data_IF_435439543591
#
_entry.id   IF_435439543591
#
_cell.length_a   1.000
_cell.length_b   1.000
_cell.length_c   1.000
_cell.angle_alpha   90.00
_cell.angle_beta   90.00
_cell.angle_gamma   90.00
#
_symmetry.space_group_name_H-M   'P 1'
#
loop_
_entity.id
_entity.type
_entity.pdbx_description
1 polymer ?
#
# COMPACT_ATOMS: atom_id res chain seq x y z
N UNK A 1 -9.43 -39.41 -15.63
CA UNK A 1 -10.61 -38.22 -16.67
C UNK A 1 -11.13 -37.67 -15.09
N UNK A 2 -11.23 -36.52 -14.94
CA UNK A 2 -11.87 -35.61 -14.03
C UNK A 2 -13.34 -35.34 -14.62
N UNK A 3 -14.19 -35.74 -14.51
CA UNK A 3 -16.11 -35.56 -14.68
C UNK A 3 -15.74 -33.73 -14.67
N UNK A 4 -15.41 -32.99 -14.88
CA UNK A 4 -16.46 -31.37 -14.82
C UNK A 4 -17.53 -31.11 -15.63
N UNK A 5 -18.89 -31.61 -14.87
CA UNK A 5 -19.88 -31.55 -15.37
C UNK A 5 -20.38 -30.07 -15.77
N UNK A 6 -19.61 -29.41 -16.91
CA UNK A 6 -20.63 -28.05 -17.93
C UNK A 6 -21.82 -28.67 -17.43
N UNK A 7 -22.93 -26.91 -16.56
CA UNK A 7 -23.87 -27.01 -16.98
C UNK A 7 -24.91 -26.18 -16.26
N UNK A 8 -24.66 -24.93 -15.37
CA UNK A 8 -26.15 -24.52 -15.00
C UNK A 8 -25.77 -23.20 -15.93
N UNK A 9 -26.43 -22.79 -17.06
CA UNK A 9 -26.83 -21.56 -17.49
C UNK A 9 -28.28 -21.27 -17.65
N UNK A 10 -28.27 -20.55 -16.59
CA UNK A 10 -29.25 -19.93 -16.18
C UNK A 10 -29.88 -18.60 -16.47
N UNK A 11 -30.33 -18.40 -16.96
CA UNK A 11 -30.86 -16.98 -17.45
C UNK A 11 -30.47 -15.46 -16.96
N UNK A 12 -29.68 -14.97 -18.46
CA UNK A 12 -29.99 -13.11 -18.07
C UNK A 12 -31.32 -12.78 -18.10
N UNK A 13 -31.50 -11.83 -17.20
CA UNK A 13 -32.49 -10.54 -17.62
C UNK A 13 -31.39 -9.63 -17.59
N UNK A 14 -31.11 -8.54 -18.76
CA UNK A 14 -31.03 -6.87 -18.31
C UNK A 14 -32.12 -6.48 -17.73
N UNK A 15 -31.88 -5.58 -16.90
CA UNK A 15 -32.62 -4.98 -16.33
C UNK A 15 -31.65 -3.54 -15.42
N UNK A 16 -31.12 -2.30 -16.36
CA UNK A 16 -31.44 -1.36 -16.54
C UNK A 16 -30.91 -0.41 -15.24
N UNK A 17 -30.30 0.41 -16.01
CA UNK A 17 -30.41 1.93 -15.17
C UNK A 17 -30.25 2.22 -13.90
N UNK A 18 -28.88 3.18 -13.30
CA UNK A 18 -28.86 3.85 -12.11
C UNK A 18 -27.70 4.45 -12.26
N UNK A 19 -27.75 5.64 -13.48
CA UNK A 19 -26.63 6.50 -13.25
C UNK A 19 -26.83 7.22 -12.21
N UNK A 20 -25.85 7.17 -10.60
CA UNK A 20 -26.03 7.94 -10.00
C UNK A 20 -24.83 8.85 -10.44
N UNK A 21 -24.89 9.85 -11.29
CA UNK A 21 -24.03 11.13 -11.32
C UNK A 21 -24.04 11.98 -10.48
N UNK A 22 -23.88 11.85 -9.45
CA UNK A 22 -23.35 12.73 -8.31
C UNK A 22 -22.39 13.74 -8.34
N UNK A 23 -22.21 14.48 -8.87
CA UNK A 23 -21.28 15.63 -8.62
C UNK A 23 -22.00 16.53 -7.74
N UNK A 24 -21.67 16.32 -6.83
CA UNK A 24 -21.25 17.61 -5.83
C UNK A 24 -19.84 18.59 -5.63
N UNK A 25 -19.73 19.51 -6.09
CA UNK A 25 -19.19 20.29 -6.60
C UNK A 25 -19.59 21.88 -5.62
N UNK A 26 -18.81 21.83 -4.56
CA UNK A 26 -18.85 23.29 -3.73
C UNK A 26 -17.86 23.34 -2.83
N UNK A 27 -16.48 23.77 -3.80
CA UNK A 27 -14.99 24.08 -2.60
C UNK A 27 -16.19 25.80 -2.19
N UNK A 28 -16.27 26.10 -1.55
CA UNK A 28 -16.22 27.33 -0.98
C UNK A 28 -15.56 27.81 0.28
N UNK A 29 -14.49 28.68 -0.50
CA UNK A 29 -14.01 29.85 0.08
C UNK A 29 -13.92 30.49 1.37
N UNK A 30 -12.07 30.44 1.90
CA UNK A 30 -12.09 31.82 2.68
C UNK A 30 -10.57 32.12 2.91
N UNK A 31 -10.13 32.36 1.79
CA UNK A 31 -8.58 32.66 1.73
C UNK A 31 -8.76 34.37 2.36
N UNK A 32 -8.38 34.16 3.51
CA UNK A 32 -7.90 36.00 4.38
C UNK A 32 -6.85 36.16 3.52
N UNK A 33 -6.57 37.49 2.87
CA UNK A 33 -5.47 37.73 2.14
C UNK A 33 -5.02 39.00 3.58
N UNK A 34 -3.52 39.15 4.01
CA UNK A 34 -3.47 40.52 3.87
C UNK A 34 -2.61 40.95 3.11
N UNK A 35 -2.54 42.24 2.13
CA UNK A 35 -1.26 42.65 1.39
C UNK A 35 -0.65 43.91 2.38
N UNK A 36 0.26 43.68 2.30
CA UNK A 36 1.05 44.77 2.88
C UNK A 36 2.86 44.39 2.15
N UNK A 37 3.10 45.44 0.95
CA UNK A 37 4.19 45.48 -0.08
C UNK A 37 5.33 46.13 1.01
N UNK A 38 6.60 45.13 0.70
CA UNK A 38 7.82 45.91 0.67
C UNK A 38 8.75 44.84 -0.02
N UNK A 39 9.73 45.75 -1.19
CA UNK A 39 10.30 44.85 -2.24
C UNK A 39 11.57 44.56 -1.87
N UNK A 40 11.65 43.42 -2.15
CA UNK A 40 13.58 42.90 -2.62
C UNK A 40 13.25 41.89 -3.96
N UNK A 41 14.60 42.19 -4.54
CA UNK A 41 14.57 41.31 -6.01
C UNK A 41 15.11 39.86 -5.49
N UNK A 42 15.04 39.21 -6.53
CA UNK A 42 15.16 38.09 -7.02
C UNK A 42 15.87 37.12 -6.21
N UNK A 43 16.04 36.21 -5.53
CA UNK A 43 16.31 35.07 -5.21
C UNK A 43 15.78 33.91 -6.03
N UNK A 44 16.22 33.11 -7.01
CA UNK A 44 15.52 32.28 -7.68
C UNK A 44 16.12 30.94 -6.81
N UNK A 45 15.64 31.06 -6.04
CA UNK A 45 15.93 29.24 -5.35
C UNK A 45 15.05 28.93 -6.30
N UNK A 46 14.52 27.14 -7.19
CA UNK A 46 13.82 26.96 -7.60
C UNK A 46 13.03 26.31 -6.57
N UNK A 47 11.64 26.70 -6.20
CA UNK A 47 11.04 25.76 -5.11
C UNK A 47 10.59 24.94 -4.78
N UNK A 48 11.57 23.68 -4.61
CA UNK A 48 11.59 21.75 -5.46
C UNK A 48 10.02 21.79 -4.07
N UNK A 49 9.12 21.72 -4.83
CA UNK A 49 7.91 21.13 -4.18
C UNK A 49 8.42 19.89 -3.26
N UNK A 50 7.87 19.82 -2.14
CA UNK A 50 8.54 18.48 -1.48
C UNK A 50 7.92 17.65 -2.35
N UNK A 51 8.90 16.70 -2.43
CA UNK A 51 8.09 15.14 -3.59
C UNK A 51 7.50 14.46 -2.46
N UNK A 52 6.38 14.20 -1.88
CA UNK A 52 5.92 13.60 -0.88
C UNK A 52 6.00 12.40 -1.39
N UNK A 53 6.70 11.37 -0.57
CA UNK A 53 6.95 9.69 -0.73
C UNK A 53 5.41 9.33 -1.08
N UNK A 54 5.29 8.98 -2.20
CA UNK A 54 4.52 7.60 -2.94
C UNK A 54 4.46 6.72 -2.06
N UNK A 55 3.70 6.28 -1.13
CA UNK A 55 3.95 5.27 -0.32
C UNK A 55 3.04 4.20 -1.33
N UNK A 56 3.62 3.06 -1.76
CA UNK A 56 3.47 2.57 -2.49
C UNK A 56 2.48 1.24 -1.74
N UNK A 57 2.09 0.47 -2.82
CA UNK A 57 1.50 -0.89 -2.18
C UNK A 57 2.48 -1.58 -1.50
N UNK A 58 1.37 -1.91 -0.30
CA UNK A 58 2.03 -2.65 0.79
C UNK A 58 2.26 -3.92 0.51
N UNK A 59 4.02 -4.51 0.97
CA UNK A 59 4.51 -5.63 0.92
C UNK A 59 3.21 -7.01 0.99
N UNK A 60 3.11 -8.07 0.07
CA UNK A 60 2.07 -8.57 0.22
C UNK A 60 2.68 -9.89 1.68
N UNK A 61 4.26 -10.34 1.32
CA UNK A 61 4.54 -10.98 2.70
C UNK A 61 4.36 -9.79 4.08
N UNK A 62 4.59 -8.76 3.77
CA UNK A 62 4.42 -8.22 5.51
C UNK A 62 3.14 -7.64 6.20
N UNK A 63 2.28 -7.70 5.15
CA UNK A 63 0.75 -8.11 5.40
C UNK A 63 0.74 -9.00 5.91
N UNK A 64 0.97 -10.41 5.42
CA UNK A 64 0.56 -11.72 5.91
C UNK A 64 1.27 -12.11 6.90
N UNK A 65 2.44 -11.71 7.73
CA UNK A 65 3.22 -11.54 8.38
C UNK A 65 2.23 -10.81 10.24
N UNK A 66 1.65 -9.54 9.46
CA UNK A 66 0.58 -8.76 10.41
C UNK A 66 -0.42 -9.70 10.69
N UNK A 67 -1.34 -10.26 9.89
CA UNK A 67 -2.12 -10.74 10.01
C UNK A 67 -1.87 -12.54 10.82
N UNK A 68 -0.69 -13.23 10.85
CA UNK A 68 -0.67 -14.12 11.52
C UNK A 68 -0.17 -14.02 12.76
N UNK A 69 -0.72 -12.12 13.53
CA UNK A 69 -0.57 -11.87 14.46
C UNK A 69 0.86 -11.42 15.42
N UNK A 70 2.26 -11.41 14.48
CA UNK A 70 3.29 -11.34 14.05
C UNK A 70 3.84 -9.57 14.29
N UNK A 71 5.02 -9.48 14.43
CA UNK A 71 5.88 -8.03 14.56
C UNK A 71 6.69 -8.17 13.20
N UNK A 72 6.68 -7.21 12.18
CA UNK A 72 7.47 -7.12 11.15
C UNK A 72 8.84 -6.18 11.47
N UNK A 73 9.86 -7.08 11.25
CA UNK A 73 11.24 -6.11 11.31
C UNK A 73 11.87 -6.48 10.18
N UNK A 74 12.18 -4.84 9.64
CA UNK A 74 13.13 -5.00 7.91
C UNK A 74 14.95 -4.85 8.47
N UNK A 75 15.49 -5.91 8.35
CA UNK A 75 16.95 -5.96 8.56
C UNK A 75 17.59 -5.58 6.77
N UNK A 76 18.72 -5.04 7.27
CA UNK A 76 20.12 -4.74 6.15
C UNK A 76 21.01 -5.77 6.14
N UNK A 77 21.37 -6.92 5.03
CA UNK A 77 22.10 -7.52 5.04
C UNK A 77 23.55 -7.11 4.87
N UNK A 78 24.41 -8.20 4.61
CA UNK A 78 25.89 -7.40 4.90
C UNK A 78 26.17 -7.22 3.20
N UNK A 79 25.12 -7.55 2.13
CA UNK A 79 24.82 -7.18 0.43
C UNK A 79 24.23 -5.45 0.63
N UNK A 80 23.99 -5.47 1.41
CA UNK A 80 23.23 -3.75 1.32
C UNK A 80 21.97 -4.02 1.01
N UNK A 81 21.21 -5.57 0.83
CA UNK A 81 20.36 -5.55 0.03
C UNK A 81 18.92 -5.68 1.95
N UNK A 82 17.67 -5.06 1.55
CA UNK A 82 16.85 -5.39 2.98
C UNK A 82 15.91 -6.71 2.88
N UNK A 83 15.77 -7.62 4.01
CA UNK A 83 14.69 -8.24 4.02
C UNK A 83 13.93 -8.38 5.28
N UNK A 84 13.56 -8.65 5.37
CA UNK A 84 11.57 -8.94 6.42
C UNK A 84 12.36 -9.95 7.09
N UNK A 85 12.00 -9.80 8.60
CA UNK A 85 11.99 -10.74 9.75
C UNK A 85 10.12 -10.81 10.20
N UNK A 86 9.59 -11.74 10.52
CA UNK A 86 8.10 -11.95 11.27
C UNK A 86 8.46 -12.29 12.29
N UNK A 87 8.38 -11.72 13.45
CA UNK A 87 8.60 -12.37 14.91
C UNK A 87 6.70 -12.56 15.51
N UNK A 88 6.77 -13.81 15.45
CA UNK A 88 5.46 -14.34 15.70
C UNK A 88 5.61 -14.05 17.15
N UNK A 89 3.91 -14.88 17.60
CA UNK A 89 3.57 -14.91 18.69
C UNK A 89 3.84 -16.05 20.01
N UNK A 90 4.45 -17.15 18.94
CA UNK A 90 4.92 -18.26 19.33
C UNK A 90 6.66 -18.34 19.44
N UNK A 91 6.91 -17.10 19.63
CA UNK A 91 8.29 -16.77 19.66
C UNK A 91 9.51 -17.22 18.61
N UNK A 92 8.85 -17.59 17.38
CA UNK A 92 9.71 -18.00 16.24
C UNK A 92 9.64 -16.57 15.43
N UNK A 93 11.25 -16.48 14.93
CA UNK A 93 11.68 -15.13 13.76
C UNK A 93 11.65 -16.03 12.76
N UNK A 94 11.07 -15.83 11.73
CA UNK A 94 10.98 -16.16 10.18
C UNK A 94 11.32 -15.26 8.97
N UNK A 95 12.08 -15.80 8.15
CA UNK A 95 11.79 -14.64 6.93
C UNK A 95 10.76 -14.32 6.48
N UNK A 96 10.24 -13.20 6.19
CA UNK A 96 8.97 -12.91 5.62
C UNK A 96 8.41 -13.66 4.10
N UNK A 97 9.12 -13.90 3.28
CA UNK A 97 8.66 -14.25 2.11
C UNK A 97 8.43 -15.39 2.03
N UNK A 98 9.68 -16.30 2.66
CA UNK A 98 9.19 -17.99 2.81
C UNK A 98 8.04 -18.17 3.87
N UNK A 99 7.82 -17.67 4.39
CA UNK A 99 6.58 -17.33 5.63
C UNK A 99 5.35 -17.75 4.62
N UNK A 100 5.69 -16.68 3.82
CA UNK A 100 4.27 -16.35 2.85
C UNK A 100 3.93 -17.34 1.88
N UNK A 101 5.22 -17.39 1.24
CA UNK A 101 5.02 -18.67 -0.28
C UNK A 101 4.81 -19.72 -0.04
N UNK A 102 5.21 -20.30 1.34
CA UNK A 102 6.07 -21.83 1.20
C UNK A 102 5.44 -22.25 3.14
N UNK A 103 4.66 -21.18 3.60
CA UNK A 103 3.98 -21.48 5.04
C UNK A 103 5.23 -21.87 5.72
N UNK A 104 6.20 -21.55 5.77
CA UNK A 104 7.78 -22.15 6.40
C UNK A 104 8.63 -21.05 6.82
N UNK A 105 8.86 -21.54 8.25
CA UNK A 105 9.52 -20.42 8.88
C UNK A 105 11.29 -20.58 8.77
N UNK A 106 11.48 -19.94 7.93
CA UNK A 106 12.89 -19.79 7.33
C UNK A 106 14.02 -18.67 8.29
N UNK A 107 14.78 -19.28 8.99
CA UNK A 107 15.87 -18.51 9.76
C UNK A 107 16.39 -17.55 8.75
N UNK A 108 16.99 -16.11 9.76
CA UNK A 108 17.50 -15.21 8.69
C UNK A 108 19.08 -15.95 8.13
N UNK A 109 19.04 -15.40 6.74
CA UNK A 109 20.30 -15.78 6.18
C UNK A 109 21.40 -14.34 6.79
N UNK A 110 22.18 -14.30 7.94
CA UNK A 110 23.30 -13.55 8.40
C UNK A 110 24.41 -12.83 7.43
#
# INVERSE_FOLDING_TARGET
MNRYRLSNRRGLPLLLIGLNLGLAACNTSKQASPAAAASTPASSAAEATPIEPRVGMANPASVHCTTLGGKLEIRTGKDGGQYGLCNLPDGRVCEEWALFRDGKCEKPAE
#
